data_IF_752413912287
#
_entry.id   IF_752413912287
#
_cell.length_a   1.000
_cell.length_b   1.000
_cell.length_c   1.000
_cell.angle_alpha   90.00
_cell.angle_beta   90.00
_cell.angle_gamma   90.00
#
_symmetry.space_group_name_H-M   'P 1'
#
loop_
_entity.id
_entity.type
_entity.pdbx_description
1 polymer ?
#
# COMPACT_ATOMS: atom_id res chain seq x y z
N UNK A 1 37.43 -4.68 -58.68
CA UNK A 1 37.42 -3.93 -57.23
C UNK A 1 36.25 -4.64 -56.71
N UNK A 2 36.15 -5.64 -56.30
CA UNK A 2 35.11 -5.94 -54.99
C UNK A 2 34.81 -5.14 -54.08
N UNK A 3 33.80 -4.33 -54.11
CA UNK A 3 33.58 -3.76 -52.50
C UNK A 3 32.97 -4.69 -51.86
N UNK A 4 33.46 -4.09 -50.16
CA UNK A 4 32.75 -5.30 -49.31
C UNK A 4 31.72 -4.29 -48.95
N UNK A 5 30.58 -4.61 -48.95
CA UNK A 5 29.54 -3.43 -48.10
C UNK A 5 29.48 -4.35 -46.93
N UNK A 6 30.25 -3.89 -46.03
CA UNK A 6 29.93 -3.94 -44.48
C UNK A 6 28.59 -3.61 -43.92
N UNK A 7 27.50 -4.27 -44.45
CA UNK A 7 25.96 -3.87 -43.49
C UNK A 7 26.50 -3.90 -41.78
N UNK A 8 26.61 -2.98 -41.01
CA UNK A 8 26.88 -2.81 -39.97
C UNK A 8 25.07 -3.43 -39.30
N UNK A 9 24.90 -4.27 -39.38
CA UNK A 9 23.68 -4.44 -38.28
C UNK A 9 23.79 -3.84 -36.52
N UNK A 10 23.53 -2.57 -36.57
CA UNK A 10 22.83 -2.13 -35.42
C UNK A 10 21.91 -2.78 -34.95
N UNK A 11 22.33 -3.99 -33.95
CA UNK A 11 21.42 -3.99 -32.61
C UNK A 11 20.90 -3.18 -31.79
N UNK A 12 19.99 -2.90 -32.10
CA UNK A 12 18.89 -1.94 -30.90
C UNK A 12 18.47 -2.51 -29.51
N UNK A 13 19.41 -2.77 -28.81
CA UNK A 13 19.36 -3.13 -27.18
C UNK A 13 18.11 -2.42 -26.68
N UNK A 14 17.09 -2.99 -27.11
CA UNK A 14 15.81 -2.37 -26.24
C UNK A 14 15.91 -2.93 -25.18
N UNK A 15 16.70 -2.13 -23.92
CA UNK A 15 16.65 -1.84 -22.89
C UNK A 15 14.95 -1.63 -22.09
N UNK A 16 14.77 -2.88 -21.92
CA UNK A 16 13.53 -2.78 -21.27
C UNK A 16 13.96 -2.40 -20.18
N UNK A 17 13.51 -1.16 -19.59
CA UNK A 17 13.93 -0.90 -18.42
C UNK A 17 12.37 -1.19 -17.49
N UNK A 18 12.98 -2.18 -16.56
CA UNK A 18 12.35 -3.27 -15.38
C UNK A 18 12.02 -2.07 -14.58
N UNK A 19 10.45 -1.69 -14.73
CA UNK A 19 10.02 -1.02 -13.76
C UNK A 19 9.87 -1.97 -12.56
N UNK A 20 10.92 -0.86 -11.71
CA UNK A 20 10.59 -0.57 -9.99
C UNK A 20 9.42 -1.22 -9.54
N UNK A 21 8.75 -2.30 -8.89
CA UNK A 21 7.67 -2.35 -8.14
C UNK A 21 7.60 -1.12 -7.35
N UNK A 22 6.03 -0.65 -7.39
CA UNK A 22 5.75 0.50 -6.64
C UNK A 22 4.62 -0.20 -5.33
N UNK A 23 4.12 0.13 -4.24
CA UNK A 23 3.32 -0.15 -3.68
C UNK A 23 1.90 0.54 -4.60
N UNK A 24 1.99 1.17 -5.15
CA UNK A 24 0.56 1.87 -5.84
C UNK A 24 -0.34 -0.17 -6.60
N UNK A 25 -1.43 0.03 -5.98
CA UNK A 25 -2.43 -0.99 -6.21
C UNK A 25 -3.23 -1.52 -5.14
N UNK A 26 -3.57 -3.14 -5.77
CA UNK A 26 -4.66 -3.10 -4.52
C UNK A 26 -4.17 -3.92 -3.74
N UNK A 27 -4.70 -4.44 -2.44
CA UNK A 27 -3.72 -4.80 -1.79
C UNK A 27 -4.75 -5.56 -0.21
N UNK A 28 -4.61 -7.05 0.13
CA UNK A 28 -5.44 -7.34 1.01
C UNK A 28 -4.66 -7.77 2.37
N UNK A 29 -5.50 -6.52 3.40
CA UNK A 29 -4.92 -7.00 4.31
C UNK A 29 -5.81 -8.05 5.17
N UNK A 30 -4.67 -8.37 6.06
CA UNK A 30 -4.76 -10.17 6.86
C UNK A 30 -5.00 -9.94 8.20
N UNK A 31 -5.94 -10.58 8.87
CA UNK A 31 -6.12 -10.72 10.40
C UNK A 31 -4.97 -11.36 11.13
N UNK A 32 -4.10 -10.53 12.30
CA UNK A 32 -3.00 -11.71 12.37
C UNK A 32 -3.45 -12.81 13.32
N UNK A 33 -4.66 -13.01 13.87
CA UNK A 33 -5.18 -13.88 14.45
C UNK A 33 -5.55 -14.99 13.77
N UNK A 34 -6.20 -14.58 12.74
CA UNK A 34 -7.34 -15.76 12.18
C UNK A 34 -7.02 -16.03 10.82
N UNK A 35 -5.51 -15.28 10.04
CA UNK A 35 -5.04 -15.49 9.09
C UNK A 35 -6.17 -15.05 8.09
N UNK A 36 -7.61 -14.82 8.17
CA UNK A 36 -8.37 -14.57 7.09
C UNK A 36 -8.38 -13.02 6.46
N UNK A 37 -8.53 -12.73 5.57
CA UNK A 37 -8.69 -11.43 4.80
C UNK A 37 -9.69 -10.58 5.67
N UNK A 38 -9.28 -9.48 6.03
CA UNK A 38 -10.38 -8.38 6.22
C UNK A 38 -10.44 -7.13 5.53
N UNK A 39 -9.77 -6.34 4.88
CA UNK A 39 -9.70 -5.68 4.14
C UNK A 39 -9.20 -5.77 2.63
N UNK A 40 -9.71 -5.26 1.26
CA UNK A 40 -9.15 -4.45 0.36
C UNK A 40 -9.05 -2.83 0.27
N UNK A 41 -7.58 -2.28 0.03
CA UNK A 41 -7.02 -1.17 0.07
C UNK A 41 -6.48 -0.87 -0.79
N UNK A 42 -6.72 0.36 -1.68
CA UNK A 42 -6.50 0.35 -3.28
C UNK A 42 -5.21 1.79 -2.73
N UNK A 43 -4.34 1.63 -2.88
CA UNK A 43 -3.27 2.55 -2.93
C UNK A 43 -3.13 2.94 -4.07
N UNK A 44 -2.97 4.27 -3.66
CA UNK A 44 -2.58 5.14 -5.68
C UNK A 44 -1.33 6.05 -4.84
N UNK A 45 -0.91 6.46 -6.42
CA UNK A 45 0.13 7.91 -6.02
C UNK A 45 -0.19 8.95 -6.46
N UNK A 46 -0.01 10.16 -6.09
CA UNK A 46 -0.25 11.34 -6.31
C UNK A 46 0.26 11.95 -5.85
N UNK A 47 1.09 13.20 -7.02
CA UNK A 47 2.31 14.47 -6.40
C UNK A 47 3.39 13.46 -5.90
N UNK A 48 3.94 12.26 -5.64
CA UNK A 48 5.09 11.39 -5.43
C UNK A 48 4.60 10.93 -3.64
N UNK A 49 3.42 11.19 -3.59
CA UNK A 49 2.94 10.59 -2.02
C UNK A 49 1.90 9.36 -2.92
N UNK A 50 2.02 8.42 -1.37
CA UNK A 50 1.02 7.04 -1.42
C UNK A 50 -0.05 7.38 -0.85
N UNK A 51 -1.14 7.00 -0.95
CA UNK A 51 -2.56 7.05 -0.11
C UNK A 51 -3.50 5.82 -0.12
N UNK A 52 -3.75 5.25 0.39
CA UNK A 52 -4.42 4.02 0.54
C UNK A 52 -6.16 3.77 1.22
N UNK A 53 -6.91 3.77 0.32
CA UNK A 53 -8.11 3.49 0.67
C UNK A 53 -8.99 2.87 0.97
N UNK A 54 -10.10 2.24 1.29
CA UNK A 54 -10.55 1.05 1.60
C UNK A 54 -11.69 1.16 0.56
N UNK A 55 -11.40 -0.12 -0.07
CA UNK A 55 -12.42 -0.63 -1.06
C UNK A 55 -13.67 -1.51 -0.83
N UNK A 56 -12.64 -2.69 -0.29
CA UNK A 56 -13.72 -3.32 0.65
C UNK A 56 -13.46 -3.95 2.09
N UNK A 57 -14.49 -4.46 2.86
CA UNK A 57 -14.43 -5.13 4.31
C UNK A 57 -14.91 -6.45 3.90
N UNK A 58 -14.26 -7.16 4.45
CA UNK A 58 -14.85 -9.09 4.84
C UNK A 58 -15.13 -9.32 5.70
N UNK A 59 -16.87 -9.39 5.88
CA UNK A 59 -17.54 -9.35 7.09
C UNK A 59 -18.44 -10.67 6.83
N UNK A 60 -18.63 -11.22 8.27
CA UNK A 60 -19.44 -12.07 8.23
C UNK A 60 -20.75 -11.90 7.85
N UNK A 61 -21.68 -12.37 7.15
CA UNK A 61 -23.31 -12.04 7.15
C UNK A 61 -23.94 -11.28 8.72
N UNK A 62 -23.46 -11.99 9.96
CA UNK A 62 -24.23 -11.47 11.23
C UNK A 62 -23.64 -10.17 11.35
N UNK A 63 -22.49 -9.62 10.69
CA UNK A 63 -22.38 -8.41 11.01
C UNK A 63 -22.76 -7.33 10.54
N UNK A 64 -22.34 -6.30 10.96
CA UNK A 64 -22.67 -4.89 10.79
C UNK A 64 -21.78 -5.05 8.98
N UNK A 65 -22.70 -4.42 8.01
CA UNK A 65 -21.98 -4.63 6.57
C UNK A 65 -21.01 -3.15 6.15
N UNK A 66 -22.27 -2.22 6.71
CA UNK A 66 -21.56 -0.86 6.58
C UNK A 66 -21.03 0.14 7.91
N UNK A 67 -19.98 -0.73 8.51
CA UNK A 67 -19.66 -0.11 9.90
C UNK A 67 -18.96 1.12 9.55
N UNK A 68 -19.32 1.98 10.61
CA UNK A 68 -18.87 3.51 10.61
C UNK A 68 -17.80 3.65 11.63
N UNK A 69 -16.89 4.92 11.59
CA UNK A 69 -15.85 5.16 12.22
C UNK A 69 -16.46 5.92 13.07
N UNK A 70 -17.26 5.54 14.45
CA UNK A 70 -17.39 5.73 15.66
C UNK A 70 -16.42 6.05 16.75
N UNK A 71 -15.24 5.51 16.07
CA UNK A 71 -14.34 6.04 17.15
C UNK A 71 -12.85 7.14 16.39
N UNK A 72 -13.28 7.39 15.31
CA UNK A 72 -12.96 8.23 14.82
C UNK A 72 -12.93 10.15 15.19
N UNK A 73 -12.22 10.63 15.08
CA UNK A 73 -12.34 12.26 15.11
C UNK A 73 -12.51 13.16 14.08
N UNK A 74 -12.88 14.01 14.67
CA UNK A 74 -13.35 15.25 13.44
C UNK A 74 -13.96 14.99 12.26
N UNK A 75 -13.39 15.47 11.03
CA UNK A 75 -14.69 14.98 9.95
C UNK A 75 -14.58 13.25 9.35
N UNK A 76 -13.73 12.62 10.11
CA UNK A 76 -13.65 11.02 10.17
C UNK A 76 -15.56 10.38 10.91
N UNK A 77 -15.66 11.49 12.26
CA UNK A 77 -16.56 10.63 13.05
C UNK A 77 -17.69 10.04 12.30
N UNK A 78 -17.60 9.20 12.35
CA UNK A 78 -19.22 8.40 11.93
C UNK A 78 -19.64 8.19 10.37
N UNK A 79 -18.26 8.59 9.96
CA UNK A 79 -18.33 8.18 8.23
C UNK A 79 -18.01 6.77 7.91
N UNK A 80 -18.61 6.26 7.15
CA UNK A 80 -18.48 4.61 6.63
C UNK A 80 -17.36 4.49 6.34
N UNK A 81 -16.58 3.29 6.74
CA UNK A 81 -15.13 2.78 6.99
C UNK A 81 -14.98 2.31 5.72
N UNK A 82 -15.81 1.81 4.66
CA UNK A 82 -15.62 1.39 3.32
C UNK A 82 -15.13 2.87 2.29
N UNK A 83 -15.01 2.68 1.67
CA UNK A 83 -14.39 4.48 0.72
C UNK A 83 -13.27 5.43 1.80
N UNK A 84 -13.04 5.23 2.58
CA UNK A 84 -12.02 5.79 3.70
C UNK A 84 -10.92 5.75 3.45
N UNK A 85 -10.04 6.49 3.36
CA UNK A 85 -8.56 6.89 3.17
C UNK A 85 -8.10 6.82 4.43
N UNK A 86 -7.14 5.93 4.73
CA UNK A 86 -6.67 5.48 5.91
C UNK A 86 -5.15 5.74 5.89
N UNK A 87 -4.35 5.72 4.72
CA UNK A 87 -3.00 5.88 4.89
C UNK A 87 -2.76 6.90 3.74
N UNK A 88 -1.78 8.36 4.60
CA UNK A 88 -1.66 9.58 3.71
C UNK A 88 0.01 9.21 3.72
N UNK A 89 0.61 10.04 2.76
CA UNK A 89 1.54 11.16 2.92
C UNK A 89 3.44 10.12 2.59
N UNK A 90 2.75 8.80 2.54
CA UNK A 90 3.51 7.79 2.34
C UNK A 90 4.94 8.06 1.24
N UNK A 91 5.91 8.27 1.52
CA UNK A 91 6.76 8.65 0.43
C UNK A 91 7.82 7.47 0.23
N UNK A 92 8.52 7.69 -1.17
CA UNK A 92 9.65 6.99 -1.10
C UNK A 92 10.60 7.53 -0.59
N UNK A 93 11.69 6.61 -0.01
CA UNK A 93 12.83 6.63 0.97
C UNK A 93 13.35 5.66 1.08
N UNK A 94 14.67 6.01 -0.32
CA UNK A 94 15.51 4.57 -0.77
C UNK A 94 14.87 3.31 -1.13
N UNK A 95 15.54 2.35 -0.78
CA UNK A 95 14.29 0.81 -0.24
C UNK A 95 13.07 1.04 0.06
N UNK A 96 12.78 1.79 0.68
CA UNK A 96 11.63 2.10 1.87
C UNK A 96 10.59 3.22 0.93
N UNK A 97 9.26 3.07 1.78
CA UNK A 97 8.32 4.31 1.95
C UNK A 97 8.55 4.55 3.66
N UNK A 98 8.47 6.17 3.55
CA UNK A 98 8.12 6.88 5.32
C UNK A 98 7.45 7.89 4.97
N UNK A 99 7.46 8.60 6.03
CA UNK A 99 6.91 9.87 6.22
C UNK A 99 5.25 9.88 6.40
N UNK A 100 4.51 8.17 5.79
CA UNK A 100 3.28 8.34 6.39
C UNK A 100 2.74 8.20 7.11
N UNK A 101 1.26 8.43 7.13
CA UNK A 101 0.10 8.13 8.82
C UNK A 101 -0.83 7.57 7.96
N UNK A 102 -0.68 6.56 9.27
CA UNK A 102 -2.40 5.67 9.07
C UNK A 102 -3.38 5.50 10.02
N UNK A 103 -4.39 5.64 9.88
CA UNK A 103 -5.61 5.85 10.66
C UNK A 103 -6.02 4.20 10.78
N UNK A 104 -5.99 3.72 12.04
CA UNK A 104 -6.92 2.41 12.44
C UNK A 104 -8.19 2.62 12.78
N UNK A 105 -9.09 2.06 11.66
CA UNK A 105 -10.53 2.66 11.85
C UNK A 105 -11.20 1.76 13.32
N UNK A 106 -10.60 0.99 13.54
CA UNK A 106 -10.93 0.16 14.55
C UNK A 106 -11.27 0.90 16.20
N UNK A 107 -9.50 1.78 16.64
CA UNK A 107 -9.88 2.46 17.51
C UNK A 107 -9.90 3.97 17.46
N UNK A 108 -9.72 4.56 16.11
CA UNK A 108 -10.12 5.80 15.97
C UNK A 108 -8.38 6.77 15.98
N UNK A 109 -7.50 5.66 16.12
CA UNK A 109 -6.05 6.37 16.25
C UNK A 109 -5.39 6.42 14.94
N UNK A 110 -4.54 7.54 14.83
CA UNK A 110 -3.64 7.84 13.72
C UNK A 110 -1.96 7.60 14.11
N UNK A 111 -1.92 6.51 13.51
CA UNK A 111 -0.50 6.32 13.53
C UNK A 111 1.21 7.26 12.84
N UNK A 112 2.18 7.23 13.24
CA UNK A 112 2.85 7.58 12.06
C UNK A 112 3.38 5.56 11.32
N UNK A 113 3.55 5.95 9.94
CA UNK A 113 3.58 5.13 9.04
C UNK A 113 4.57 4.86 8.20
N UNK A 114 5.34 3.73 8.00
CA UNK A 114 6.32 3.35 7.28
C UNK A 114 6.27 1.83 6.26
N UNK A 115 6.47 2.00 4.85
CA UNK A 115 6.13 0.46 4.15
C UNK A 115 7.67 -0.10 3.47
N UNK A 116 7.79 -1.24 3.41
CA UNK A 116 9.26 -2.08 2.34
C UNK A 116 7.74 -3.14 1.83
N UNK A 117 8.57 -2.70 0.33
CA UNK A 117 7.79 -3.97 -0.35
C UNK A 117 9.03 -5.49 -0.71
N UNK A 118 8.27 -6.37 -0.80
CA UNK A 118 8.93 -7.44 -0.55
C UNK A 118 10.30 -7.64 -2.44
N UNK A 119 11.14 -8.13 -2.18
CA UNK A 119 11.99 -8.88 -3.33
C UNK A 119 10.65 -8.92 -4.63
N UNK A 120 9.65 -9.45 -4.47
CA UNK A 120 8.77 -10.22 -5.93
C UNK A 120 7.86 -8.66 -5.82
N UNK A 121 7.49 -7.78 -4.77
CA UNK A 121 6.45 -7.19 -5.10
C UNK A 121 5.00 -7.30 -4.66
N UNK A 122 4.59 -8.74 -4.34
CA UNK A 122 3.56 -9.22 -3.74
C UNK A 122 3.47 -9.12 -2.35
N UNK A 123 4.23 -8.57 -1.74
CA UNK A 123 3.41 -8.09 -0.21
C UNK A 123 4.35 -6.83 0.08
N UNK A 124 3.60 -6.29 0.90
CA UNK A 124 3.53 -4.99 1.15
C UNK A 124 3.73 -5.07 3.08
N UNK A 125 4.94 -4.81 3.45
CA UNK A 125 5.45 -4.91 4.89
C UNK A 125 4.78 -3.37 5.46
N UNK A 126 3.63 -3.19 6.11
CA UNK A 126 2.81 -1.68 6.69
C UNK A 126 3.52 -1.46 8.28
N UNK A 127 3.71 -0.93 8.57
CA UNK A 127 4.36 -0.60 9.80
C UNK A 127 4.06 0.55 10.55
N UNK A 128 2.93 0.54 11.50
CA UNK A 128 2.65 1.90 12.13
C UNK A 128 2.74 2.07 14.02
N UNK A 129 3.15 3.25 14.34
CA UNK A 129 3.96 3.68 15.01
C UNK A 129 3.69 4.72 15.67
N UNK A 130 4.02 4.99 17.08
CA UNK A 130 4.09 6.07 17.90
C UNK A 130 5.17 6.90 18.30
N UNK A 131 5.70 7.96 18.01
CA UNK A 131 6.83 8.39 18.18
C UNK A 131 8.04 7.56 17.28
N UNK A 132 8.70 6.63 17.84
CA UNK A 132 10.38 6.08 17.10
C UNK A 132 9.41 4.69 16.69
N UNK A 133 10.18 4.40 15.57
CA UNK A 133 9.55 3.19 14.49
C UNK A 133 9.83 1.90 15.41
N UNK A 134 10.84 1.72 16.38
CA UNK A 134 10.65 0.74 17.18
C UNK A 134 10.02 0.09 18.39
N UNK A 135 8.91 0.98 18.59
CA UNK A 135 8.07 1.41 19.24
C UNK A 135 6.60 0.75 18.29
N UNK A 136 6.38 0.08 17.04
CA UNK A 136 5.42 0.16 16.43
C UNK A 136 4.89 -1.69 16.16
N UNK A 137 4.15 -1.63 15.53
CA UNK A 137 3.67 -2.98 14.78
C UNK A 137 3.44 -3.09 13.25
N UNK A 138 3.75 -4.13 12.61
CA UNK A 138 4.15 -4.45 11.57
C UNK A 138 2.83 -5.52 10.98
N UNK A 139 2.32 -4.74 9.87
CA UNK A 139 1.36 -6.30 9.29
C UNK A 139 1.86 -6.10 8.03
N UNK A 140 1.71 -7.94 7.34
CA UNK A 140 2.20 -7.74 6.12
C UNK A 140 0.67 -7.54 5.42
N UNK A 141 0.72 -7.24 3.87
CA UNK A 141 0.15 -6.66 3.18
C UNK A 141 -0.36 -7.82 1.56
N UNK A 142 -0.63 -8.50 1.44
CA UNK A 142 -0.81 -9.40 0.32
C UNK A 142 -1.45 -8.61 -0.98
N UNK A 143 -0.43 -8.55 -2.08
CA UNK A 143 -1.06 -7.89 -3.77
C UNK A 143 -2.26 -8.69 -3.89
N UNK A 144 -3.15 -8.26 -4.04
CA UNK A 144 -4.49 -8.56 -4.80
C UNK A 144 -5.11 -8.18 -6.31
N UNK A 145 -3.83 -7.47 -6.80
CA UNK A 145 -3.89 -7.61 -8.13
C UNK A 145 -3.04 -8.02 -9.56
#
# INVERSE_FOLDING_TARGET
MKRLLIVAAAAALASASAMAATPAGLWKTIDDNTGSPRSLIRITQVNGEYKGTIEKLFRTPDQDQNPKCDKCEGALKDKPITGMTILTGLRQDGDEFADGKILDPENGKVYSSKASLDGSGKKLEVRGFIGVSLFGRSQTWVRAD
#
